data_IF_173336931183
#
_entry.id   IF_173336931183
#
_cell.length_a   1.000
_cell.length_b   1.000
_cell.length_c   1.000
_cell.angle_alpha   90.00
_cell.angle_beta   90.00
_cell.angle_gamma   90.00
#
_symmetry.space_group_name_H-M   'P 1'
#
loop_
_entity.id
_entity.type
_entity.pdbx_description
1 polymer ?
#
# COMPACT_ATOMS: atom_id res chain seq x y z
N UNK A 1 -20.15 0.08 3.67
CA UNK A 1 -18.61 0.63 3.95
C UNK A 1 -17.73 -0.08 4.50
N UNK A 2 -18.01 -0.48 6.24
CA UNK A 2 -16.74 -1.31 6.40
C UNK A 2 -16.75 -2.25 5.97
N UNK A 3 -17.48 -3.22 5.63
CA UNK A 3 -17.89 -4.51 4.97
C UNK A 3 -17.27 -3.81 3.65
N UNK A 4 -16.96 -3.33 2.86
CA UNK A 4 -16.59 -2.71 1.24
C UNK A 4 -14.84 -2.15 1.83
N UNK A 5 -14.64 -1.87 2.82
CA UNK A 5 -13.24 -1.74 2.81
C UNK A 5 -12.58 -3.07 3.58
N UNK A 6 -13.18 -3.73 4.34
CA UNK A 6 -12.81 -5.37 4.43
C UNK A 6 -12.64 -5.92 2.96
N UNK A 7 -13.75 -6.09 2.62
CA UNK A 7 -13.90 -6.48 1.00
C UNK A 7 -12.40 -6.02 -0.04
N UNK A 8 -11.92 -5.13 0.70
CA UNK A 8 -10.69 -4.14 -0.43
C UNK A 8 -9.57 -5.15 0.20
N UNK A 9 -9.52 -4.76 1.33
CA UNK A 9 -8.20 -5.25 2.13
C UNK A 9 -8.30 -6.82 1.92
N UNK A 10 -9.48 -7.77 2.10
CA UNK A 10 -9.38 -9.26 1.85
C UNK A 10 -8.87 -9.24 0.53
N UNK A 11 -9.24 -8.49 -0.76
CA UNK A 11 -8.77 -8.39 -2.21
C UNK A 11 -7.21 -8.40 -2.41
N UNK A 12 -6.74 -7.41 -1.44
CA UNK A 12 -5.14 -7.15 -1.51
C UNK A 12 -4.60 -8.06 -0.74
N UNK A 13 -4.87 -8.11 0.71
CA UNK A 13 -4.37 -9.56 1.11
C UNK A 13 -4.66 -10.60 0.13
N UNK A 14 -5.68 -11.67 -0.28
CA UNK A 14 -5.38 -12.67 -1.44
C UNK A 14 -4.31 -12.13 -2.46
N UNK A 15 -4.36 -11.25 -3.15
CA UNK A 15 -3.45 -11.00 -4.21
C UNK A 15 -1.94 -11.16 -3.65
N UNK A 16 -1.57 -10.82 -2.33
CA UNK A 16 -0.24 -10.91 -1.87
C UNK A 16 -0.16 -12.63 -1.55
N UNK A 17 -0.51 -12.79 -1.04
CA UNK A 17 -0.43 -14.24 0.09
C UNK A 17 -0.22 -15.34 -1.24
N UNK A 18 -1.27 -15.10 -2.23
CA UNK A 18 -1.24 -15.99 -3.33
C UNK A 18 -0.21 -15.76 -3.90
N UNK A 19 0.51 -14.52 -4.46
CA UNK A 19 1.48 -14.14 -5.21
C UNK A 19 2.74 -14.65 -4.84
N UNK A 20 3.31 -14.01 -3.46
CA UNK A 20 4.52 -13.76 -2.79
C UNK A 20 5.33 -15.44 -2.92
N UNK A 21 4.82 -16.49 -2.54
CA UNK A 21 5.15 -17.76 -2.64
C UNK A 21 6.17 -18.27 -3.53
N UNK A 22 5.64 -17.51 -4.64
CA UNK A 22 6.33 -17.96 -6.44
C UNK A 22 6.94 -17.21 -6.56
N UNK A 23 7.06 -15.47 -6.30
CA UNK A 23 8.27 -14.97 -6.51
C UNK A 23 9.26 -15.19 -5.65
N UNK A 24 8.91 -15.31 -3.82
CA UNK A 24 9.96 -15.75 -3.50
C UNK A 24 11.22 -17.15 -3.52
N UNK A 25 10.41 -18.17 -4.03
CA UNK A 25 11.04 -18.76 -4.86
C UNK A 25 11.89 -18.32 -5.77
N UNK A 26 11.36 -17.57 -6.83
CA UNK A 26 11.83 -17.35 -8.07
C UNK A 26 13.52 -16.29 -7.51
N UNK A 27 13.15 -15.59 -6.41
CA UNK A 27 14.49 -14.68 -6.06
C UNK A 27 15.36 -15.65 -5.61
N UNK A 28 15.25 -16.33 -5.21
CA UNK A 28 16.37 -17.51 -4.49
C UNK A 28 17.03 -18.18 -5.84
N UNK A 29 15.98 -18.77 -6.73
CA UNK A 29 16.51 -19.27 -7.51
C UNK A 29 17.33 -18.39 -8.68
N UNK A 30 16.95 -17.36 -9.04
CA UNK A 30 17.51 -16.24 -10.21
C UNK A 30 18.42 -15.45 -9.28
N UNK A 31 19.01 -15.49 -8.01
CA UNK A 31 19.53 -14.57 -7.13
C UNK A 31 20.04 -15.11 -5.70
N UNK A 32 21.08 -16.49 -5.87
CA UNK A 32 21.07 -17.26 -4.86
C UNK A 32 22.26 -16.43 -4.05
N UNK A 33 23.36 -15.78 -4.41
CA UNK A 33 23.89 -14.85 -3.60
C UNK A 33 23.57 -13.90 -3.09
N UNK A 34 22.32 -13.37 -3.25
CA UNK A 34 21.90 -11.92 -3.03
C UNK A 34 21.18 -12.03 -2.15
N UNK A 35 20.94 -12.84 -0.92
CA UNK A 35 20.01 -13.17 0.05
C UNK A 35 19.57 -11.93 0.67
N UNK A 36 19.82 -10.48 0.53
CA UNK A 36 19.70 -8.99 0.89
C UNK A 36 17.79 -8.91 0.07
N UNK A 37 17.78 -9.52 -1.04
CA UNK A 37 17.01 -8.87 -2.10
C UNK A 37 15.51 -9.67 -0.85
N UNK A 38 15.87 -10.91 -1.22
CA UNK A 38 14.66 -11.76 -0.27
C UNK A 38 13.99 -10.89 0.57
N UNK A 39 14.90 -10.31 1.22
CA UNK A 39 14.43 -9.89 2.78
C UNK A 39 13.86 -8.18 2.60
N UNK A 40 14.47 -7.68 1.60
CA UNK A 40 13.94 -6.23 1.46
C UNK A 40 12.48 -6.47 0.30
N UNK A 41 12.43 -7.29 -0.39
CA UNK A 41 11.08 -7.42 -1.03
C UNK A 41 10.39 -8.53 0.16
N UNK A 42 10.50 -9.49 1.15
CA UNK A 42 9.62 -9.99 1.82
C UNK A 42 9.34 -8.75 2.65
N UNK A 43 10.22 -7.95 3.43
CA UNK A 43 9.79 -6.97 4.29
C UNK A 43 8.92 -5.98 3.39
N UNK A 44 9.04 -5.41 2.52
CA UNK A 44 8.02 -4.60 1.50
C UNK A 44 6.69 -5.52 1.76
N UNK A 45 6.38 -6.71 1.78
CA UNK A 45 4.86 -7.54 1.28
C UNK A 45 4.95 -8.17 2.89
N UNK A 46 5.49 -7.79 3.95
CA UNK A 46 5.22 -8.03 5.19
C UNK A 46 4.51 -6.45 5.85
N UNK A 47 5.29 -5.22 5.42
CA UNK A 47 4.63 -4.02 5.65
C UNK A 47 3.20 -4.10 4.69
N UNK A 48 3.24 -4.49 3.37
CA UNK A 48 1.27 -4.46 3.21
C UNK A 48 0.61 -4.82 3.59
N UNK A 49 0.94 -5.98 4.23
CA UNK A 49 -0.12 -7.16 4.64
C UNK A 49 -0.40 -6.25 6.20
N UNK A 50 0.69 -5.46 6.84
CA UNK A 50 0.45 -5.12 8.03
C UNK A 50 -0.57 -3.68 8.22
N UNK A 51 0.01 -3.18 6.51
CA UNK A 51 -0.90 -2.11 6.54
C UNK A 51 -2.49 -2.10 6.08
N UNK A 52 -2.51 -2.89 5.32
CA UNK A 52 -4.04 -3.79 4.80
C UNK A 52 -4.65 -4.10 6.10
N UNK A 53 -4.27 -4.52 7.15
CA UNK A 53 -4.89 -5.02 8.32
C UNK A 53 -5.08 -4.02 9.46
N UNK A 54 -4.18 -3.21 9.67
CA UNK A 54 -3.94 -1.81 9.87
C UNK A 54 -5.40 -1.09 9.56
N UNK A 55 -6.05 -0.50 8.59
CA UNK A 55 -7.08 -0.24 7.65
C UNK A 55 -7.94 -0.58 8.07
N UNK A 56 -8.09 -2.22 7.67
CA UNK A 56 -9.48 -3.47 8.23
C UNK A 56 -9.73 -2.54 9.65
N UNK A 57 -8.75 -2.52 10.61
CA UNK A 57 -9.06 -2.72 12.02
C UNK A 57 -9.70 -1.21 12.48
N UNK A 58 -8.92 -0.24 11.95
CA UNK A 58 -9.39 0.90 12.28
C UNK A 58 -11.13 1.60 11.01
N UNK A 59 -10.94 1.00 9.96
CA UNK A 59 -12.87 0.94 9.47
C UNK A 59 -13.89 0.27 10.93
N UNK A 60 -13.12 -1.15 11.10
CA UNK A 60 -14.02 -1.45 12.31
C UNK A 60 -14.29 -0.73 13.27
N UNK A 61 -13.23 0.08 14.06
CA UNK A 61 -13.51 0.85 15.16
C UNK A 61 -14.66 1.64 15.19
N UNK A 62 -14.89 1.99 13.65
CA UNK A 62 -16.06 2.96 14.01
C UNK A 62 -17.39 2.25 14.00
N UNK A 63 -17.62 1.19 14.32
CA UNK A 63 -18.90 0.26 13.90
C UNK A 63 -19.31 0.75 15.45
N UNK A 64 -19.18 0.90 16.76
CA UNK A 64 -19.17 1.12 18.21
C UNK A 64 -19.53 2.38 17.47
N UNK A 65 -18.86 3.40 17.23
CA UNK A 65 -19.20 5.57 17.39
C UNK A 65 -20.17 5.54 16.72
N UNK A 66 -20.68 4.92 15.17
CA UNK A 66 -21.78 4.93 14.96
C UNK A 66 -23.11 4.17 15.89
N UNK A 67 -22.94 3.10 16.26
CA UNK A 67 -23.77 2.33 17.35
C UNK A 67 -24.26 3.73 18.45
N UNK A 68 -23.53 4.17 18.98
CA UNK A 68 -23.92 4.96 20.31
C UNK A 68 -23.87 6.68 19.40
N UNK A 69 -24.19 6.95 18.18
CA UNK A 69 -24.01 8.23 18.03
C UNK A 69 -25.63 8.51 18.18
N UNK A 70 -25.45 9.41 18.95
CA UNK A 70 -27.14 9.95 19.44
C UNK A 70 -27.46 11.61 18.84
N UNK A 71 -26.79 12.21 18.34
CA UNK A 71 -27.00 13.60 17.55
C UNK A 71 -26.80 13.07 15.71
N UNK A 72 -27.52 13.86 14.87
CA UNK A 72 -27.16 13.79 13.27
C UNK A 72 -25.74 14.12 12.84
N UNK A 73 -25.01 15.39 13.67
CA UNK A 73 -23.61 14.90 13.83
C UNK A 73 -22.49 14.18 13.84
N UNK A 74 -22.88 13.31 15.09
CA UNK A 74 -22.64 12.63 15.49
C UNK A 74 -22.34 11.14 14.15
N UNK A 75 -23.40 10.88 13.60
CA UNK A 75 -23.60 10.12 12.39
C UNK A 75 -23.02 10.59 11.17
N UNK A 76 -23.02 12.10 10.70
CA UNK A 76 -22.19 12.28 9.65
C UNK A 76 -21.31 12.32 9.46
N UNK A 77 -20.35 12.66 11.16
CA UNK A 77 -18.77 12.53 11.54
C UNK A 77 -18.40 11.02 11.11
N UNK A 78 -18.96 10.10 11.62
CA UNK A 78 -19.06 8.46 11.56
C UNK A 78 -18.76 8.25 10.14
N UNK A 79 -19.70 8.51 9.41
CA UNK A 79 -20.07 8.56 7.88
C UNK A 79 -19.08 9.13 7.11
N UNK A 80 -18.56 10.42 7.39
CA UNK A 80 -17.14 10.95 6.48
C UNK A 80 -16.00 10.21 6.83
N UNK A 81 -15.56 10.06 7.58
CA UNK A 81 -14.84 9.09 8.60
C UNK A 81 -14.93 7.51 7.61
N UNK A 82 -16.00 7.05 7.75
CA UNK A 82 -15.92 5.65 7.05
C UNK A 82 -15.91 6.13 5.31
N UNK A 83 -16.33 6.73 4.59
CA UNK A 83 -15.54 7.51 3.76
C UNK A 83 -14.01 7.97 3.33
N UNK A 84 -13.58 8.33 4.21
CA UNK A 84 -12.17 8.53 4.10
C UNK A 84 -11.29 7.26 4.20
N UNK A 85 -11.42 6.14 4.68
CA UNK A 85 -11.41 4.60 4.75
C UNK A 85 -11.42 4.01 3.86
N UNK A 86 -12.74 4.22 3.25
CA UNK A 86 -12.70 3.65 1.75
C UNK A 86 -11.90 4.25 0.92
N UNK A 87 -11.85 4.88 0.53
CA UNK A 87 -11.38 5.96 -0.52
C UNK A 87 -9.24 4.90 -0.60
N UNK A 88 -8.95 4.88 1.21
CA UNK A 88 -7.57 4.86 1.19
C UNK A 88 -7.81 2.93 1.18
N UNK A 89 -8.49 2.40 1.30
CA UNK A 89 -8.84 0.62 1.14
C UNK A 89 -8.74 0.50 -0.31
N UNK A 90 -9.71 1.58 -1.02
CA UNK A 90 -9.57 1.34 -2.78
C UNK A 90 -8.13 1.61 -3.19
N UNK A 91 -7.92 2.42 -2.89
CA UNK A 91 -5.88 2.75 -3.06
C UNK A 91 -4.59 1.39 -3.13
N UNK A 92 -5.50 0.60 -2.27
CA UNK A 92 -4.56 -0.59 -1.73
C UNK A 92 -4.35 -1.47 -3.03
N UNK A 93 -5.53 -2.03 -3.52
CA UNK A 93 -5.32 -2.94 -4.46
C UNK A 93 -4.70 -2.80 -5.70
N UNK A 94 -4.93 -1.72 -6.56
CA UNK A 94 -3.70 -1.28 -7.60
C UNK A 94 -2.20 -0.93 -6.76
N UNK A 95 -2.24 -0.22 -5.77
CA UNK A 95 -0.68 -0.08 -5.07
C UNK A 95 0.06 -1.61 -5.12
N UNK A 96 -0.66 -2.65 -4.45
CA UNK A 96 -0.29 -4.29 -4.56
C UNK A 96 -0.21 -4.67 -5.75
N UNK A 97 -0.88 -4.44 -6.61
CA UNK A 97 -0.85 -4.61 -8.49
C UNK A 97 0.48 -4.60 -8.59
N UNK A 98 0.71 -3.06 -8.48
CA UNK A 98 1.75 -2.40 -9.27
C UNK A 98 3.21 -3.20 -8.81
N UNK A 99 3.08 -3.29 -7.47
CA UNK A 99 4.36 -4.19 -6.51
C UNK A 99 4.37 -5.51 -6.99
N UNK A 100 3.61 -5.70 -6.88
CA UNK A 100 3.53 -7.85 -7.46
C UNK A 100 4.16 -7.18 -9.07
N UNK A 101 3.52 -6.94 -10.07
CA UNK A 101 3.64 -6.83 -11.08
C UNK A 101 5.80 -6.49 -11.39
N UNK A 102 6.04 -5.25 -10.58
CA UNK A 102 7.39 -5.07 -10.91
C UNK A 102 8.12 -5.79 -9.98
N UNK A 103 7.70 -6.88 -9.06
CA UNK A 103 8.79 -7.62 -8.77
C UNK A 103 8.91 -8.83 -9.70
N UNK A 104 8.23 -9.39 -10.66
CA UNK A 104 7.80 -10.24 -11.72
C UNK A 104 8.74 -10.09 -12.82
N UNK A 105 8.70 -8.60 -13.15
CA UNK A 105 8.98 -7.72 -14.63
C UNK A 105 10.37 -7.76 -14.36
N UNK A 106 11.29 -7.51 -12.65
CA UNK A 106 12.64 -7.01 -12.40
C UNK A 106 12.91 -8.96 -12.88
N UNK A 107 12.30 -9.86 -11.86
CA UNK A 107 12.51 -11.32 -11.98
C UNK A 107 12.56 -11.83 -13.40
N UNK A 108 11.62 -11.55 -14.54
CA UNK A 108 11.76 -11.97 -15.74
C UNK A 108 13.16 -11.80 -16.28
N UNK A 109 13.34 -10.00 -16.13
CA UNK A 109 14.85 -9.89 -16.23
C UNK A 109 15.73 -10.45 -16.45
N UNK A 110 16.30 -10.69 -14.31
CA UNK A 110 17.03 -11.35 -14.16
C UNK A 110 17.29 -12.71 -14.51
N UNK A 111 16.03 -13.09 -14.85
CA UNK A 111 15.98 -15.17 -15.55
C UNK A 111 16.89 -15.06 -16.65
N UNK A 112 16.20 -13.87 -17.72
CA UNK A 112 16.61 -13.50 -19.23
C UNK A 112 17.99 -13.27 -18.82
N UNK A 113 18.95 -13.01 -17.93
CA UNK A 113 20.68 -13.04 -17.99
C UNK A 113 20.99 -11.53 -18.44
N UNK A 114 19.27 -9.93 -18.71
CA UNK A 114 19.26 -9.21 -19.16
C UNK A 114 19.66 -8.65 -17.64
N UNK A 115 21.11 -7.55 -17.89
CA UNK A 115 21.76 -6.84 -16.73
C UNK A 115 20.15 -6.30 -16.08
N UNK A 116 20.58 -6.74 -14.54
CA UNK A 116 19.40 -5.86 -13.70
C UNK A 116 20.33 -4.53 -13.91
N UNK A 117 18.99 -3.85 -13.80
CA UNK A 117 19.51 -2.12 -14.04
C UNK A 117 19.93 -1.62 -12.82
N UNK A 118 21.05 -1.35 -12.20
CA UNK A 118 21.87 -1.35 -11.81
C UNK A 118 21.11 -0.05 -10.36
N UNK A 119 21.14 -0.54 -9.38
CA UNK A 119 20.37 0.97 -8.48
C UNK A 119 21.68 1.41 -7.98
N UNK A 120 22.38 2.48 -9.14
CA UNK A 120 23.48 2.83 -8.81
C UNK A 120 22.57 4.47 -9.29
N UNK A 121 22.48 5.60 -8.11
CA UNK A 121 22.20 6.72 -8.49
C UNK A 121 22.02 7.31 -9.85
N UNK A 122 20.71 7.82 -10.16
CA UNK A 122 20.30 8.55 -10.98
C UNK A 122 18.71 9.26 -10.30
N UNK A 123 18.51 10.62 -10.18
CA UNK A 123 17.25 11.31 -9.90
C UNK A 123 16.62 10.77 -11.13
N UNK A 124 15.63 10.39 -10.91
CA UNK A 124 14.19 10.67 -11.57
C UNK A 124 13.74 11.68 -11.27
N UNK A 125 13.46 12.48 -12.54
CA UNK A 125 13.29 13.84 -12.02
C UNK A 125 11.85 14.10 -11.97
N UNK A 126 11.49 14.41 -10.53
CA UNK A 126 10.69 14.66 -10.29
C UNK A 126 10.31 16.06 -10.64
N UNK A 127 9.22 15.75 -11.92
CA UNK A 127 8.62 16.93 -12.73
C UNK A 127 8.49 17.91 -11.22
N UNK A 128 8.67 18.81 -11.80
CA UNK A 128 8.77 20.25 -10.76
C UNK A 128 7.31 20.39 -10.81
N UNK A 129 6.58 20.30 -10.52
CA UNK A 129 4.80 21.29 -10.08
C UNK A 129 5.59 22.04 -9.27
N UNK A 130 6.14 23.41 -9.79
CA UNK A 130 5.90 24.49 -9.14
C UNK A 130 4.88 25.91 -9.03
N UNK A 131 4.74 26.36 -7.90
CA UNK A 131 3.77 27.41 -7.85
C UNK A 131 2.70 26.71 -7.52
N UNK A 132 1.70 26.58 -6.35
CA UNK A 132 1.05 27.72 -6.52
C UNK A 132 0.74 28.11 -4.53
N UNK A 133 1.14 29.05 -4.27
CA UNK A 133 0.87 29.51 -2.79
C UNK A 133 -0.31 29.19 -2.29
N UNK A 134 -0.31 28.70 -0.93
CA UNK A 134 -1.53 29.65 -0.25
C UNK A 134 -0.45 29.18 1.39
N UNK A 135 -0.21 30.22 1.74
CA UNK A 135 0.67 30.38 3.19
C UNK A 135 -0.31 29.57 4.53
N UNK A 136 0.62 28.85 5.15
CA UNK A 136 0.04 27.94 6.10
C UNK A 136 1.56 28.50 7.20
N UNK A 137 1.68 29.87 7.35
CA UNK A 137 2.53 30.59 8.91
C UNK A 137 2.61 32.06 9.27
N UNK A 138 0.99 32.59 9.62
CA UNK A 138 1.47 33.77 10.05
C UNK A 138 0.74 33.42 11.67
N UNK A 139 1.36 33.45 12.35
CA UNK A 139 0.59 34.09 14.42
C UNK A 139 1.11 35.18 14.60
N UNK A 140 0.89 35.41 15.98
CA UNK A 140 -0.95 36.06 16.06
C UNK A 140 -0.55 37.73 16.69
N UNK A 141 -1.72 38.52 16.39
CA UNK A 141 -2.16 39.91 17.06
C UNK A 141 -3.27 39.52 17.42
#
# INVERSE_FOLDING_TARGET
MVSEVAADCSRVTNLVTTSWPNIERRILAALPDHPEVIKTCGDAVTKMLSETAQIQAMAESYKPMIQSANTPRDWETGLMKLHEWRITAAGLYPHAEATIGRFEKLLAAAEQGVALPEHGGSAEKVVALRDRDRGFDAPPL
#
